data_IF_180970370172
#
_entry.id   IF_180970370172
#
_cell.length_a   1.000
_cell.length_b   1.000
_cell.length_c   1.000
_cell.angle_alpha   90.00
_cell.angle_beta   90.00
_cell.angle_gamma   90.00
#
_symmetry.space_group_name_H-M   'P 1'
#
loop_
_entity.id
_entity.type
_entity.pdbx_description
1 polymer ?
#
# COMPACT_ATOMS: atom_id res chain seq x y z
N UNK A 1 -16.32 -13.22 6.26
CA UNK A 1 -14.97 -12.04 5.87
C UNK A 1 -15.62 -10.69 6.16
N UNK A 2 -15.21 -9.95 7.21
CA UNK A 2 -15.48 -8.89 7.26
C UNK A 2 -14.82 -7.59 6.07
N UNK A 3 -14.92 -6.70 6.09
CA UNK A 3 -14.15 -5.87 5.06
C UNK A 3 -12.87 -5.81 5.35
N UNK A 4 -12.08 -5.23 6.33
CA UNK A 4 -11.23 -5.34 6.80
C UNK A 4 -9.96 -6.82 6.30
N UNK A 5 -10.88 -7.73 6.65
CA UNK A 5 -9.92 -9.16 6.10
C UNK A 5 -9.84 -9.04 4.76
N UNK A 6 -10.95 -8.77 3.99
CA UNK A 6 -10.97 -8.37 2.02
C UNK A 6 -9.39 -8.00 2.02
N UNK A 7 -9.21 -6.72 2.90
CA UNK A 7 -8.19 -5.51 2.68
C UNK A 7 -6.83 -6.38 2.90
N UNK A 8 -6.60 -7.10 3.83
CA UNK A 8 -5.72 -7.54 4.85
C UNK A 8 -5.40 -8.78 3.64
N UNK A 9 -6.36 -9.36 3.12
CA UNK A 9 -6.05 -10.81 2.16
C UNK A 9 -5.67 -10.26 0.34
N UNK A 10 -5.98 -8.75 0.34
CA UNK A 10 -5.60 -8.00 -1.02
C UNK A 10 -4.33 -7.60 -1.01
N UNK A 11 -3.46 -7.39 0.68
CA UNK A 11 -2.46 -6.89 0.81
C UNK A 11 -1.62 -7.75 -0.14
N UNK A 12 -1.79 -8.75 1.13
CA UNK A 12 -0.90 -10.02 0.61
C UNK A 12 -1.03 -10.84 -0.04
N UNK A 13 -2.01 -10.84 -1.35
CA UNK A 13 -1.89 -11.24 -2.31
C UNK A 13 -1.09 -10.30 -3.37
N UNK A 14 -0.84 -9.33 -3.78
CA UNK A 14 -0.74 -8.54 -4.33
C UNK A 14 0.84 -8.31 -3.63
N UNK A 15 0.92 -8.57 -2.65
CA UNK A 15 2.83 -8.76 -2.14
C UNK A 15 3.40 -9.81 -2.86
N UNK A 16 2.21 -11.03 -2.80
CA UNK A 16 2.49 -12.63 -3.62
C UNK A 16 3.02 -12.38 -4.82
N UNK A 17 1.59 -11.71 -5.49
CA UNK A 17 1.72 -11.36 -7.07
C UNK A 17 3.14 -10.59 -7.55
N UNK A 18 3.39 -9.76 -6.70
CA UNK A 18 4.74 -9.09 -6.75
C UNK A 18 6.17 -9.79 -6.73
N UNK A 19 6.28 -10.82 -5.39
CA UNK A 19 7.23 -11.29 -5.35
C UNK A 19 7.05 -12.90 -6.56
N UNK A 20 5.71 -13.31 -7.00
CA UNK A 20 5.98 -14.34 -8.54
C UNK A 20 6.33 -13.56 -9.70
N UNK A 21 5.80 -11.88 -9.96
CA UNK A 21 6.42 -11.10 -11.26
C UNK A 21 8.07 -11.12 -11.12
N UNK A 22 8.55 -10.88 -9.78
CA UNK A 22 10.25 -10.88 -9.33
C UNK A 22 10.84 -12.25 -9.91
N UNK A 23 10.12 -13.24 -10.58
CA UNK A 23 10.91 -14.71 -10.78
C UNK A 23 11.01 -14.50 -11.95
N UNK A 24 9.76 -13.53 -13.34
CA UNK A 24 10.69 -13.33 -14.50
C UNK A 24 12.05 -12.86 -15.12
N UNK A 25 12.11 -13.48 -15.61
CA UNK A 25 13.91 -13.17 -15.90
C UNK A 25 14.06 -11.45 -16.34
N UNK A 26 12.99 -10.80 -16.50
CA UNK A 26 13.29 -9.49 -17.35
C UNK A 26 12.96 -8.52 -15.58
N UNK A 27 12.60 -8.92 -14.79
CA UNK A 27 12.07 -8.06 -13.16
C UNK A 27 13.18 -8.61 -12.85
N UNK A 28 13.69 -7.82 -11.42
CA UNK A 28 14.59 -8.44 -10.61
C UNK A 28 13.63 -8.03 -9.17
N UNK A 29 13.73 -9.23 -8.53
CA UNK A 29 13.10 -9.80 -7.27
C UNK A 29 12.35 -8.15 -6.86
N UNK A 30 13.66 -7.22 -6.28
CA UNK A 30 13.11 -6.11 -5.57
C UNK A 30 11.73 -5.19 -6.15
N UNK A 31 11.95 -5.11 -7.34
CA UNK A 31 11.35 -4.43 -8.58
C UNK A 31 10.07 -4.98 -8.32
N UNK A 32 9.79 -6.68 -8.36
CA UNK A 32 8.68 -7.25 -8.14
C UNK A 32 7.61 -7.27 -6.82
N UNK A 33 8.59 -6.98 -6.02
CA UNK A 33 8.17 -6.88 -4.50
C UNK A 33 7.72 -5.05 -4.33
N UNK A 34 8.59 -4.22 -5.26
CA UNK A 34 8.26 -2.89 -5.06
C UNK A 34 6.88 -2.45 -5.77
N UNK A 35 6.53 -3.82 -6.78
CA UNK A 35 5.36 -3.20 -7.77
C UNK A 35 4.22 -3.83 -6.91
N UNK A 36 4.48 -5.31 -6.02
CA UNK A 36 3.42 -5.50 -5.19
C UNK A 36 3.07 -4.60 -3.74
N UNK A 37 4.13 -4.17 -3.70
CA UNK A 37 4.12 -3.12 -2.37
C UNK A 37 3.37 -1.56 -2.23
N UNK A 38 3.18 -1.33 -3.66
CA UNK A 38 2.80 -0.19 -4.44
C UNK A 38 1.02 -0.63 -4.40
N UNK A 39 1.06 -1.83 -4.81
CA UNK A 39 -0.66 -2.02 -5.08
C UNK A 39 -0.77 -2.33 -3.43
N UNK A 40 -0.41 -3.30 -2.52
CA UNK A 40 -0.82 -3.45 -1.08
C UNK A 40 -1.38 -1.94 -0.37
N UNK A 41 -0.59 -0.82 -1.14
CA UNK A 41 -0.38 0.70 -0.41
C UNK A 41 -1.63 1.21 -0.88
N UNK A 42 -2.40 0.94 -1.93
CA UNK A 42 -3.34 1.56 -2.44
C UNK A 42 -4.62 1.02 -1.71
N UNK A 43 -4.61 -0.53 -1.54
CA UNK A 43 -5.39 -0.99 -0.39
C UNK A 43 -5.48 -0.80 0.48
N UNK A 44 -4.68 -0.01 1.58
CA UNK A 44 -4.07 0.39 2.76
C UNK A 44 -4.50 2.31 2.96
N UNK A 45 -4.33 2.47 1.86
CA UNK A 45 -5.16 3.73 1.70
C UNK A 45 -6.53 3.75 1.56
N UNK A 46 -6.89 2.84 0.90
CA UNK A 46 -8.91 3.25 0.78
C UNK A 46 -9.16 2.62 2.25
N UNK A 47 -8.42 1.77 2.94
CA UNK A 47 -8.90 1.17 4.68
C UNK A 47 -8.49 2.11 5.33
N UNK A 48 -7.89 2.91 5.30
CA UNK A 48 -6.96 3.83 6.37
C UNK A 48 -7.73 5.65 6.12
N UNK A 49 -8.17 5.98 4.78
CA UNK A 49 -8.50 7.39 4.69
C UNK A 49 -9.90 7.23 3.39
N UNK A 50 -10.39 6.12 2.99
CA UNK A 50 -11.74 6.52 2.36
C UNK A 50 -12.81 5.69 3.23
N UNK A 51 -12.36 4.46 3.90
CA UNK A 51 -13.32 3.92 5.02
C UNK A 51 -12.66 3.59 6.13
N UNK A 52 -12.06 4.59 6.78
CA UNK A 52 -11.41 4.69 8.07
C UNK A 52 -12.64 3.58 9.49
N UNK A 53 -11.29 3.06 9.90
CA UNK A 53 -12.30 2.61 10.92
C UNK A 53 -12.67 3.43 12.38
N UNK A 54 -12.06 5.13 12.51
CA UNK A 54 -11.84 5.84 13.40
C UNK A 54 -13.08 7.05 12.64
N UNK A 55 -13.36 7.87 13.47
CA UNK A 55 -13.99 9.10 12.58
C UNK A 55 -13.18 9.57 11.85
N UNK A 56 -13.78 10.13 10.84
CA UNK A 56 -12.93 10.93 9.93
C UNK A 56 -12.57 12.23 10.59
N UNK A 57 -13.19 12.66 11.60
CA UNK A 57 -12.76 14.32 12.10
C UNK A 57 -11.65 13.99 13.15
N UNK A 58 -10.68 13.00 13.17
CA UNK A 58 -9.88 12.73 13.82
C UNK A 58 -8.48 13.52 13.42
N UNK A 59 -7.53 14.17 14.00
CA UNK A 59 -6.40 15.12 13.79
C UNK A 59 -5.55 13.98 13.20
N UNK A 60 -5.25 12.75 13.48
CA UNK A 60 -4.35 11.82 13.48
C UNK A 60 -4.54 10.99 12.20
N UNK A 61 -5.64 10.81 11.44
CA UNK A 61 -5.77 10.86 9.98
C UNK A 61 -5.37 11.39 8.94
N UNK A 62 -5.65 12.85 9.18
CA UNK A 62 -5.16 14.03 8.72
C UNK A 62 -3.58 13.86 9.12
N UNK A 63 -2.86 14.02 9.96
CA UNK A 63 -1.31 13.75 9.77
C UNK A 63 -0.87 12.55 9.58
N UNK A 64 -1.64 11.25 9.57
CA UNK A 64 -1.18 10.14 8.70
C UNK A 64 -1.38 10.61 7.24
N UNK A 65 -2.28 10.70 6.70
CA UNK A 65 -2.13 11.39 5.25
C UNK A 65 -0.44 12.11 4.87
N UNK A 66 -1.23 13.11 5.62
CA UNK A 66 0.28 14.42 4.94
C UNK A 66 1.20 13.33 5.01
N UNK A 67 1.52 12.66 6.17
CA UNK A 67 3.42 12.06 6.47
C UNK A 67 3.38 11.04 5.26
N UNK A 68 1.65 10.10 4.76
CA UNK A 68 1.91 9.28 3.62
C UNK A 68 2.34 9.55 2.22
N UNK A 69 1.69 10.81 2.11
CA UNK A 69 2.00 11.60 0.82
C UNK A 69 2.89 12.40 0.44
N UNK A 70 3.71 12.78 1.81
CA UNK A 70 4.92 13.72 2.01
C UNK A 70 6.31 12.79 1.66
N UNK A 71 6.19 11.12 2.53
CA UNK A 71 7.09 10.13 1.91
C UNK A 71 6.93 9.61 1.09
N UNK A 72 5.23 9.22 0.36
CA UNK A 72 5.92 9.11 -1.23
C UNK A 72 6.33 10.05 -2.09
N UNK A 73 6.02 11.20 -2.08
CA UNK A 73 6.62 12.11 -2.56
C UNK A 73 8.51 12.38 -2.72
N UNK A 74 9.05 12.45 -1.42
CA UNK A 74 10.14 11.84 -1.23
C UNK A 74 10.76 10.58 -1.69
N UNK A 75 10.02 9.51 -2.26
CA UNK A 75 10.66 8.37 -2.31
C UNK A 75 10.48 9.31 -4.21
N UNK A 76 9.24 9.13 -4.44
CA UNK A 76 9.26 9.73 -6.43
C UNK A 76 10.26 10.81 -6.24
N UNK A 77 11.35 11.62 -5.95
CA UNK A 77 11.71 12.41 -6.33
C UNK A 77 13.61 12.22 -5.83
N UNK A 78 13.52 11.12 -4.71
CA UNK A 78 14.84 11.06 -4.75
C UNK A 78 15.11 9.71 -5.39
N UNK A 79 14.19 8.74 -5.86
CA UNK A 79 14.52 7.88 -7.00
C UNK A 79 15.20 8.16 -8.47
#
# INVERSE_FOLDING_TARGET
>A
MGYYDRLLGGMLASLLAGAVVGFHPVVQMHQGLAGGAALATLLLWEGLFRNPPVPPSDRRVATAAAVWHGGLLLLLFSA
#
